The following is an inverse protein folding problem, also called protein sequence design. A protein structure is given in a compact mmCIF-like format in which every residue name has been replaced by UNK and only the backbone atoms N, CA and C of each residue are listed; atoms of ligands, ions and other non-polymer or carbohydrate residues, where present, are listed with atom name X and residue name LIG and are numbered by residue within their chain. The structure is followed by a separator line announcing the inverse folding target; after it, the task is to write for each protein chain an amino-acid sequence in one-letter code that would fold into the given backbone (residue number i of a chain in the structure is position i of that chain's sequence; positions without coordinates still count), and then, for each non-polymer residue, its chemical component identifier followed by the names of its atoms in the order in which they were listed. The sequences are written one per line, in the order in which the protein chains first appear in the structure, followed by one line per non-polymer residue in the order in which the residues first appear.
data_IF_963264764273
#
_entry.id   IF_963264764273
#
_cell.length_a   1.000
_cell.length_b   1.000
_cell.length_c   1.000
_cell.angle_alpha   90.00
_cell.angle_beta   90.00
_cell.angle_gamma   90.00
#
_symmetry.space_group_name_H-M   'P 1'
#
loop_
_entity.id
_entity.type
_entity.pdbx_description
1 polymer ?
#
# COMPACT_ATOMS: atom_id res chain seq x y z
N UNK A 1 11.77 18.66 0.57
CA UNK A 1 11.03 17.53 0.13
C UNK A 1 9.38 18.21 -0.62
N UNK A 2 9.36 18.24 -1.94
CA UNK A 2 8.42 18.68 -2.49
C UNK A 2 7.22 17.04 -2.33
N UNK A 3 5.92 17.47 -1.77
CA UNK A 3 4.52 16.44 -1.80
C UNK A 3 3.81 17.12 -3.58
N UNK A 4 3.26 16.12 -3.98
CA UNK A 4 2.48 16.39 -4.98
C UNK A 4 1.07 15.60 -5.04
N UNK A 5 0.37 15.66 -3.78
CA UNK A 5 -0.82 14.54 -3.94
C UNK A 5 -2.69 15.05 -4.64
N UNK A 6 -2.28 13.70 -5.27
CA UNK A 6 -3.31 13.81 -6.19
C UNK A 6 -4.44 13.31 -5.81
N UNK A 7 -5.83 14.13 -6.06
CA UNK A 7 -6.65 13.55 -5.94
C UNK A 7 -7.52 12.33 -6.81
N UNK A 8 -6.85 12.15 -7.77
CA UNK A 8 -6.74 11.14 -8.45
C UNK A 8 -6.16 9.69 -8.01
N UNK A 9 -7.21 9.12 -7.93
CA UNK A 9 -7.89 8.60 -8.84
C UNK A 9 -9.25 8.07 -7.50
N UNK A 10 -9.47 8.81 -6.54
CA UNK A 10 -10.50 8.98 -5.52
C UNK A 10 -11.73 9.44 -6.06
N UNK A 11 -12.73 8.70 -5.62
CA UNK A 11 -13.73 9.65 -5.94
C UNK A 11 -14.77 11.14 -5.60
N UNK A 12 -14.99 11.61 -6.19
CA UNK A 12 -15.91 11.06 -7.51
C UNK A 12 -15.30 10.90 -8.41
N UNK A 13 -15.34 9.49 -9.27
CA UNK A 13 -14.86 9.48 -10.63
C UNK A 13 -15.45 10.20 -11.78
N UNK A 14 -14.36 11.08 -12.42
CA UNK A 14 -14.20 11.93 -13.51
C UNK A 14 -13.15 11.44 -14.27
N UNK A 15 -13.22 11.74 -15.70
CA UNK A 15 -12.12 11.71 -16.35
C UNK A 15 -12.64 12.63 -17.87
N UNK A 16 -11.82 13.35 -18.52
CA UNK A 16 -12.19 13.26 -20.41
C UNK A 16 -12.97 12.71 -20.65
N UNK A 17 -14.18 12.72 -21.51
CA UNK A 17 -14.96 11.69 -21.92
C UNK A 17 -14.08 10.76 -23.44
N UNK A 18 -13.55 11.84 -23.99
CA UNK A 18 -12.58 10.96 -24.93
C UNK A 18 -11.79 9.94 -24.47
N UNK A 19 -10.86 10.11 -23.21
CA UNK A 19 -10.34 8.92 -22.54
C UNK A 19 -11.56 8.36 -22.27
N UNK A 20 -13.09 8.44 -21.35
CA UNK A 20 -13.53 7.24 -20.53
C UNK A 20 -14.14 6.32 -22.13
N UNK A 21 -14.53 7.19 -23.69
CA UNK A 21 -14.59 6.01 -24.83
C UNK A 21 -13.27 5.45 -25.09
N UNK A 22 -12.23 5.77 -25.21
CA UNK A 22 -11.18 5.47 -25.50
C UNK A 22 -11.23 3.45 -24.66
N UNK A 23 -11.43 3.57 -23.16
CA UNK A 23 -11.46 2.96 -22.45
C UNK A 23 -12.76 2.01 -22.05
N UNK A 24 -14.30 2.15 -23.27
CA UNK A 24 -15.25 1.10 -23.39
C UNK A 24 -14.55 0.24 -24.18
N UNK A 25 -14.35 1.21 -25.29
CA UNK A 25 -13.73 0.30 -26.37
C UNK A 25 -12.87 -0.31 -26.33
N UNK A 26 -12.18 -0.38 -25.25
CA UNK A 26 -11.09 -1.88 -25.20
C UNK A 26 -11.74 -2.94 -24.28
N UNK A 27 -11.17 -4.16 -24.47
CA UNK A 27 -11.91 -5.65 -24.05
C UNK A 27 -11.41 -5.24 -22.77
N UNK A 28 -12.49 -5.50 -21.51
CA UNK A 28 -11.87 -5.42 -19.72
C UNK A 28 -11.82 -6.14 -19.54
N UNK A 29 -10.41 -5.99 -18.34
CA UNK A 29 -9.95 -7.29 -18.03
C UNK A 29 -10.91 -8.26 -17.21
N UNK A 30 -10.36 -8.98 -16.63
CA UNK A 30 -10.76 -10.41 -15.89
C UNK A 30 -11.21 -9.50 -14.28
N UNK A 31 -10.45 -8.76 -13.99
CA UNK A 31 -10.41 -7.77 -12.36
C UNK A 31 -10.82 -6.37 -13.09
N UNK A 32 -10.41 -5.16 -13.48
CA UNK A 32 -10.82 -4.47 -13.88
C UNK A 32 -11.29 -3.91 -15.10
N UNK A 33 -12.59 -3.35 -14.44
CA UNK A 33 -13.64 -2.99 -15.55
C UNK A 33 -14.52 -1.94 -15.99
N UNK A 34 -13.75 -0.87 -15.02
CA UNK A 34 -14.56 0.21 -14.90
C UNK A 34 -13.75 1.20 -15.81
N UNK A 35 -13.88 1.85 -16.56
CA UNK A 35 -13.13 2.58 -17.57
C UNK A 35 -12.92 3.78 -17.45
N UNK A 36 -13.81 4.69 -16.69
CA UNK A 36 -13.93 5.68 -15.78
C UNK A 36 -12.45 6.04 -14.90
N UNK A 37 -12.43 4.75 -14.06
CA UNK A 37 -11.25 4.54 -13.29
C UNK A 37 -9.95 4.45 -14.01
N UNK A 38 -9.91 2.98 -15.15
CA UNK A 38 -8.93 3.40 -16.01
C UNK A 38 -8.47 4.60 -16.95
N UNK A 39 -9.78 5.65 -16.95
CA UNK A 39 -8.96 6.83 -17.80
C UNK A 39 -8.70 7.86 -16.64
N UNK A 40 -8.75 8.12 -15.60
CA UNK A 40 -8.20 8.45 -14.43
C UNK A 40 -6.27 7.81 -13.77
N UNK A 41 -6.65 6.70 -13.97
CA UNK A 41 -5.14 6.12 -14.20
C UNK A 41 -4.38 6.64 -14.78
N UNK A 42 -5.07 6.40 -16.11
CA UNK A 42 -3.93 7.06 -17.25
C UNK A 42 -3.97 8.88 -17.39
N UNK A 43 -4.45 9.77 -16.50
CA UNK A 43 -4.14 10.83 -16.37
C UNK A 43 -3.64 11.24 -15.17
N UNK A 44 -3.23 10.00 -14.04
CA UNK A 44 -2.72 10.12 -13.05
C UNK A 44 -0.82 9.75 -13.94
N UNK A 45 -0.65 8.85 -14.89
CA UNK A 45 0.36 8.66 -15.14
C UNK A 45 0.73 9.41 -16.49
N UNK A 46 0.23 10.23 -16.97
CA UNK A 46 0.56 11.38 -17.66
C UNK A 46 1.24 12.34 -16.93
N UNK A 47 0.66 12.74 -15.66
CA UNK A 47 0.91 14.03 -14.75
C UNK A 47 1.99 13.44 -13.89
N UNK A 48 2.55 11.88 -14.12
CA UNK A 48 3.95 12.08 -13.26
C UNK A 48 4.94 11.74 -14.65
N UNK A 49 4.54 11.03 -15.77
CA UNK A 49 5.28 11.68 -16.65
C UNK A 49 6.02 13.01 -16.90
N UNK A 50 4.78 14.12 -17.10
CA UNK A 50 5.24 15.27 -17.10
C UNK A 50 6.18 15.88 -16.00
N UNK A 51 6.02 15.65 -14.50
CA UNK A 51 6.92 15.78 -13.70
C UNK A 51 8.38 15.22 -14.07
N UNK A 52 8.33 13.81 -14.60
CA UNK A 52 9.53 13.17 -14.47
C UNK A 52 10.37 14.03 -16.58
N UNK A 53 9.63 14.63 -16.50
CA UNK A 53 10.41 15.11 -18.21
C UNK A 53 10.50 16.58 -17.72
N UNK A 54 9.66 17.36 -16.71
CA UNK A 54 10.13 18.50 -16.95
C UNK A 54 11.66 18.70 -15.32
N UNK A 55 11.72 17.75 -14.55
CA UNK A 55 12.71 17.34 -13.76
C UNK A 55 13.77 16.92 -14.76
N UNK A 56 14.43 16.04 -15.98
CA UNK A 56 15.04 16.07 -16.97
C UNK A 56 15.74 17.06 -17.60
N UNK A 57 14.70 18.05 -17.84
CA UNK A 57 14.55 19.18 -18.93
C UNK A 57 15.38 19.58 -18.09
N UNK A 58 15.14 20.19 -16.68
CA UNK A 58 15.81 21.23 -15.77
C UNK A 58 16.96 20.69 -15.44
N UNK A 59 17.27 19.78 -15.89
CA UNK A 59 19.37 19.05 -15.99
C UNK A 59 18.91 18.16 -14.31
N UNK A 60 18.09 17.82 -13.52
CA UNK A 60 18.53 18.14 -11.87
C UNK A 60 18.14 16.32 -11.84
N UNK A 61 17.66 15.13 -12.50
CA UNK A 61 17.77 14.02 -12.46
C UNK A 61 18.33 13.49 -11.50
N UNK A 62 19.72 13.51 -11.31
CA UNK A 62 20.73 13.71 -10.81
C UNK A 62 20.27 13.16 -9.02
N UNK A 63 20.26 14.51 -8.99
CA UNK A 63 20.00 14.87 -7.78
C UNK A 63 18.47 15.05 -6.92
N UNK A 64 17.72 14.34 -8.14
CA UNK A 64 16.13 14.35 -7.69
C UNK A 64 15.62 12.98 -7.59
N UNK A 65 15.45 12.38 -6.26
CA UNK A 65 14.81 11.55 -6.17
C UNK A 65 13.15 11.93 -6.24
N UNK A 66 12.34 10.55 -6.96
CA UNK A 66 11.19 10.75 -7.56
C UNK A 66 10.75 9.31 -7.04
N UNK A 67 9.71 9.78 -6.17
CA UNK A 67 8.98 8.65 -5.25
C UNK A 67 7.23 8.27 -5.43
N UNK A 68 6.66 7.16 -5.94
CA UNK A 68 5.52 7.00 -6.32
C UNK A 68 5.15 6.63 -4.98
N UNK A 69 4.14 6.55 -4.38
CA UNK A 69 3.57 5.65 -3.56
C UNK A 69 2.00 6.04 -3.23
N UNK A 70 1.29 4.98 -2.71
CA UNK A 70 -0.09 5.12 -2.57
C UNK A 70 -0.86 5.10 -0.76
N UNK A 71 -1.23 6.03 -0.58
CA UNK A 71 -1.67 6.23 0.75
C UNK A 71 -2.47 5.05 1.48
N UNK A 72 -3.74 4.55 0.68
CA UNK A 72 -3.99 2.90 1.02
C UNK A 72 -4.22 2.07 -0.19
N UNK A 73 -4.74 0.87 -0.19
CA UNK A 73 -5.23 0.22 -1.06
C UNK A 73 -6.60 0.13 -2.43
N UNK A 74 -6.77 -0.20 -3.06
CA UNK A 74 -8.17 -0.01 -3.80
C UNK A 74 -9.30 0.42 -3.22
N UNK A 75 -10.05 0.57 -4.10
CA UNK A 75 -11.49 1.01 -2.72
C UNK A 75 -12.54 0.01 -4.16
N UNK A 76 -13.26 -0.55 -3.10
CA UNK A 76 -14.63 -2.12 -3.81
C UNK A 76 -15.87 -1.36 -3.71
N UNK A 77 -16.04 -1.44 -4.67
CA UNK A 77 -16.06 -1.69 -6.13
C UNK A 77 -15.70 -0.67 -6.95
N UNK A 78 -14.93 -0.12 -6.66
CA UNK A 78 -14.44 0.93 -7.76
C UNK A 78 -13.28 0.07 -8.73
N UNK A 79 -12.33 -0.54 -7.84
CA UNK A 79 -11.49 -1.63 -8.47
C UNK A 79 -11.17 -2.84 -7.55
N UNK A 80 -10.63 -3.88 -8.19
CA UNK A 80 -10.43 -5.75 -7.57
C UNK A 80 -8.94 -4.94 -7.05
N UNK A 81 -9.03 -5.59 -5.93
CA UNK A 81 -7.20 -5.68 -5.47
C UNK A 81 -6.77 -7.02 -5.70
N UNK A 82 -7.13 -8.33 -6.50
CA UNK A 82 -6.59 -9.81 -7.13
C UNK A 82 -5.37 -9.35 -7.48
N UNK A 83 -4.30 -10.09 -6.53
CA UNK A 83 -4.63 -11.32 -5.64
C UNK A 83 -4.99 -11.27 -4.61
N UNK A 84 -4.54 -9.71 -3.83
CA UNK A 84 -4.84 -9.53 -2.48
C UNK A 84 -6.28 -9.23 -1.64
N UNK A 85 -6.59 -9.67 -0.80
CA UNK A 85 -7.64 -9.98 0.12
C UNK A 85 -8.60 -8.45 0.29
N UNK A 86 -9.09 -8.20 0.12
CA UNK A 86 -9.98 -6.76 0.49
C UNK A 86 -9.70 -5.47 -0.22
N UNK A 87 -9.75 -4.76 0.61
CA UNK A 87 -9.58 -2.91 0.07
C UNK A 87 -9.57 -1.94 0.49
N UNK A 88 -9.26 -0.73 0.80
CA UNK A 88 -9.70 0.47 1.05
C UNK A 88 -9.95 0.26 2.80
N UNK A 89 -9.48 0.19 3.73
CA UNK A 89 -10.06 0.38 5.24
C UNK A 89 -10.16 -0.78 6.18
N UNK A 90 -10.09 -2.22 5.16
CA UNK A 90 -9.79 -3.31 5.78
C UNK A 90 -8.39 -3.78 6.35
N UNK A 91 -8.45 -4.79 7.05
CA UNK A 91 -7.53 -5.23 7.78
C UNK A 91 -6.09 -6.09 6.55
N UNK A 92 -6.97 -6.40 5.61
CA UNK A 92 -5.97 -7.32 4.51
C UNK A 92 -4.71 -6.70 3.88
N UNK A 93 -4.19 -8.03 3.19
CA UNK A 93 -3.13 -6.72 1.95
C UNK A 93 -3.64 -6.27 1.38
N UNK A 94 -5.10 -6.35 0.51
CA UNK A 94 -5.90 -5.47 -0.43
C UNK A 94 -6.29 -4.02 0.14
N UNK A 95 -6.24 -3.87 1.60
CA UNK A 95 -5.98 -2.62 2.05
C UNK A 95 -4.96 -1.80 2.36
N UNK A 96 -4.12 -2.37 2.94
CA UNK A 96 -2.57 -1.70 2.93
C UNK A 96 -1.29 -1.86 2.08
N UNK A 97 -1.65 -3.28 1.38
CA UNK A 97 -0.12 -3.85 0.69
C UNK A 97 -0.78 -2.37 -0.92
N UNK A 98 0.55 -1.90 -0.53
CA UNK A 98 0.48 -0.64 -2.07
C UNK A 98 1.24 -0.49 -2.94
N UNK A 99 1.25 0.11 -3.95
CA UNK A 99 2.61 0.12 -5.12
C UNK A 99 3.81 1.30 -4.03
N UNK A 100 5.18 1.16 -4.36
CA UNK A 100 5.65 2.26 -4.36
C UNK A 100 7.04 1.83 -5.16
N UNK A 101 7.23 2.91 -5.60
CA UNK A 101 8.38 3.16 -6.42
C UNK A 101 9.38 4.17 -6.70
N UNK A 102 10.43 3.89 -6.50
CA UNK A 102 11.74 4.53 -6.00
C UNK A 102 12.61 4.86 -7.47
N UNK A 103 12.76 6.03 -7.74
CA UNK A 103 13.62 6.44 -8.97
C UNK A 103 14.50 7.85 -8.52
N UNK A 104 15.82 7.51 -8.78
CA UNK A 104 17.07 8.09 -8.65
C UNK A 104 17.82 8.10 -9.73
N UNK A 105 18.19 9.13 -10.41
CA UNK A 105 18.93 8.92 -11.56
C UNK A 105 20.58 8.77 -11.38
N UNK A 106 21.19 8.05 -11.66
CA UNK A 106 22.48 7.31 -11.85
C UNK A 106 22.91 7.28 -10.13
N UNK A 107 21.88 6.70 -9.44
CA UNK A 107 22.49 6.66 -8.00
C UNK A 107 21.46 4.89 -7.58
N UNK A 108 20.20 4.40 -8.39
CA UNK A 108 19.75 3.41 -8.25
C UNK A 108 19.13 2.80 -9.69
N UNK A 109 19.79 1.56 -9.68
CA UNK A 109 19.56 0.55 -10.80
C UNK A 109 18.30 0.79 -11.28
N UNK A 110 17.81 1.09 -12.37
CA UNK A 110 16.51 0.67 -12.90
C UNK A 110 16.56 -1.07 -13.00
N UNK A 111 14.97 -1.57 -12.91
CA UNK A 111 14.42 -2.70 -13.17
C UNK A 111 14.47 -3.82 -11.80
N UNK A 112 15.28 -2.85 -10.85
CA UNK A 112 15.27 -3.60 -9.69
C UNK A 112 13.68 -3.59 -8.58
N UNK A 113 13.96 -5.07 -8.15
CA UNK A 113 12.78 -5.19 -7.25
C UNK A 113 13.41 -5.64 -5.61
N UNK A 114 12.59 -5.29 -4.80
CA UNK A 114 12.44 -5.22 -3.35
C UNK A 114 11.26 -6.18 -2.95
N UNK A 115 11.42 -7.38 -2.05
CA UNK A 115 10.12 -7.76 -0.80
C UNK A 115 10.44 -7.02 0.04
N UNK A 116 11.08 -6.52 0.93
CA UNK A 116 11.57 -5.82 2.06
C UNK A 116 10.05 -4.75 2.11
N UNK A 117 9.42 -4.91 3.19
CA UNK A 117 8.23 -4.13 3.68
C UNK A 117 8.40 -3.20 3.99
N UNK A 118 8.04 -1.84 3.33
CA UNK A 118 8.25 -0.33 3.49
C UNK A 118 6.93 -0.04 3.76
N UNK A 119 6.81 1.06 4.77
CA UNK A 119 5.74 1.79 5.67
C UNK A 119 5.89 3.33 5.16
N UNK A 120 5.04 4.34 5.73
CA UNK A 120 4.72 5.27 5.54
C UNK A 120 5.78 6.13 6.23
N UNK A 121 5.63 5.17 7.53
CA UNK A 121 7.03 5.65 8.92
C UNK A 121 8.38 5.96 8.42
N UNK A 122 8.87 5.63 7.30
CA UNK A 122 10.05 5.23 7.10
C UNK A 122 10.71 6.41 6.36
N UNK A 123 9.76 6.94 5.54
CA UNK A 123 10.17 8.13 4.55
C UNK A 123 10.76 9.39 5.73
N UNK A 124 10.30 9.54 6.65
CA UNK A 124 10.93 10.89 7.47
C UNK A 124 12.56 10.36 7.97
N UNK A 125 13.06 9.03 8.37
CA UNK A 125 14.46 8.94 8.63
C UNK A 125 14.93 8.89 7.55
N UNK A 126 14.38 8.12 6.39
CA UNK A 126 14.89 8.09 4.99
C UNK A 126 15.29 9.52 4.49
N UNK A 127 14.52 10.83 4.58
CA UNK A 127 14.66 11.98 4.13
C UNK A 127 15.99 12.63 5.51
N UNK A 128 15.53 12.18 6.49
CA UNK A 128 16.60 12.83 7.35
C UNK A 128 17.91 12.60 7.31
N UNK A 129 18.20 11.30 7.12
CA UNK A 129 19.77 10.68 6.30
C UNK A 129 20.47 10.89 5.01
N UNK A 130 19.18 11.52 3.89
CA UNK A 130 19.29 11.70 2.82
C UNK A 130 19.88 13.01 2.94
N UNK A 131 19.46 14.04 3.66
CA UNK A 131 19.49 15.74 3.93
C UNK A 131 20.78 15.60 5.17
N UNK A 132 21.77 14.40 5.27
CA UNK A 132 22.66 14.70 6.27
C UNK A 132 22.41 14.85 7.55
N UNK A 133 21.23 14.76 8.20
CA UNK A 133 20.79 15.27 8.94
C UNK A 133 21.07 14.24 10.03
N UNK A 134 20.62 14.62 11.71
CA UNK A 134 20.86 13.51 12.74
C UNK A 134 19.29 13.13 12.91
N UNK A 135 19.28 11.53 12.79
CA UNK A 135 17.95 10.62 12.88
C UNK A 135 17.72 11.22 14.38
N UNK A 136 16.44 11.74 14.90
CA UNK A 136 16.21 11.22 16.29
C UNK A 136 15.80 10.23 16.98
N UNK A 137 16.17 9.79 18.01
CA UNK A 137 15.69 8.66 18.71
C UNK A 137 14.52 8.15 19.33
N UNK A 138 14.24 6.99 19.35
CA UNK A 138 12.85 6.56 19.26
C UNK A 138 11.96 7.15 18.31
N UNK A 139 12.15 6.22 17.42
CA UNK A 139 11.47 6.58 15.52
C UNK A 139 10.94 5.13 15.19
N UNK A 140 9.56 5.11 14.50
CA UNK A 140 9.20 3.67 14.50
C UNK A 140 9.36 3.15 12.85
N UNK A 141 9.91 4.45 12.29
CA UNK A 141 10.63 4.08 10.69
C UNK A 141 11.71 3.94 11.07
N UNK A 142 12.23 2.86 9.55
CA UNK A 142 14.15 3.19 9.19
C UNK A 142 13.96 3.92 8.00
N UNK A 143 14.90 3.81 7.91
CA UNK A 143 15.90 4.78 6.39
C UNK A 143 15.20 3.07 5.75
N UNK A 144 15.13 3.75 4.34
CA UNK A 144 14.28 2.74 3.42
C UNK A 144 15.64 2.07 2.61
N UNK A 145 16.65 3.07 2.37
CA UNK A 145 17.92 2.30 1.78
C UNK A 145 18.63 1.48 2.63
N UNK A 146 18.51 1.70 3.93
CA UNK A 146 19.43 0.49 4.44
C UNK A 146 18.63 -0.56 4.77
N UNK A 147 17.32 -0.59 4.68
CA UNK A 147 16.40 -1.35 5.30
C UNK A 147 16.31 -2.38 4.25
N UNK A 148 16.39 -2.22 2.75
CA UNK A 148 17.18 -2.66 1.18
C UNK A 148 18.27 -3.01 1.36
N UNK A 149 19.43 -2.32 1.77
CA UNK A 149 20.32 -2.91 1.32
C UNK A 149 20.75 -4.19 2.48
N UNK A 150 20.35 -3.99 3.05
CA UNK A 150 19.80 -5.28 4.42
C UNK A 150 19.96 -6.38 4.29
N UNK A 151 18.27 -6.13 3.45
CA UNK A 151 17.33 -6.93 3.02
C UNK A 151 16.33 -7.41 4.58
N UNK A 152 16.00 -6.31 5.47
CA UNK A 152 15.61 -6.56 6.11
C UNK A 152 13.87 -7.15 5.99
N UNK A 153 13.80 -8.26 5.50
CA UNK A 153 12.69 -8.74 5.31
C UNK A 153 11.45 -8.99 7.10
N UNK A 154 12.39 -9.39 8.04
CA UNK A 154 11.97 -9.84 9.18
C UNK A 154 11.24 -8.94 9.99
N UNK A 155 10.74 -7.64 9.65
CA UNK A 155 10.51 -7.05 10.33
C UNK A 155 9.19 -6.94 11.07
N UNK A 156 8.76 -6.15 11.86
CA UNK A 156 7.43 -6.22 12.75
C UNK A 156 6.66 -4.53 11.99
N UNK A 157 5.43 -4.89 11.35
CA UNK A 157 4.24 -4.05 10.82
C UNK A 157 3.25 -3.73 11.87
N UNK A 158 2.63 -2.53 12.45
CA UNK A 158 1.87 -2.72 13.16
C UNK A 158 0.83 -1.59 12.62
N UNK A 159 -0.41 -1.84 12.44
CA UNK A 159 -1.63 -0.96 12.15
C UNK A 159 -3.08 -1.33 13.08
N UNK A 160 -3.58 -0.18 13.64
CA UNK A 160 -4.68 -0.08 14.75
C UNK A 160 -5.74 0.96 14.01
N UNK A 161 -6.42 0.51 13.97
CA UNK A 161 -8.08 0.73 13.34
C UNK A 161 -9.03 0.89 14.53
N UNK A 162 -9.31 1.66 15.23
CA UNK A 162 -10.35 1.73 16.14
C UNK A 162 -11.76 2.66 15.34
N UNK A 163 -11.95 1.98 14.09
CA UNK A 163 -13.39 2.49 14.02
C UNK A 163 -13.81 1.37 13.19
N UNK A 164 -15.70 2.10 13.00
CA UNK A 164 -16.36 1.20 12.00
C UNK A 164 -16.73 2.07 10.81
N UNK A 165 -16.16 1.22 10.11
CA UNK A 165 -16.37 1.40 8.04
C UNK A 165 -17.25 1.09 7.44
N UNK A 166 -18.29 1.37 7.07
CA UNK A 166 -19.64 1.32 6.50
C UNK A 166 -19.17 0.64 5.63
N UNK A 167 -20.01 -0.58 4.78
CA UNK A 167 -19.73 -1.57 3.30
C UNK A 167 -20.23 0.04 2.49
N UNK A 168 -20.29 -0.63 1.29
CA UNK A 168 -20.37 0.43 0.05
C UNK A 168 -21.81 -0.70 -0.42
N UNK A 169 -22.01 -1.59 0.33
CA UNK A 169 -22.73 -2.44 -0.20
C UNK A 169 -24.18 -2.83 1.06
N UNK A 170 -25.04 -3.09 0.69
CA UNK A 170 -26.43 -3.14 1.48
C UNK A 170 -27.06 -1.60 1.98
N UNK A 171 -26.38 -0.49 1.44
CA UNK A 171 -26.94 0.70 2.22
C UNK A 171 -26.49 1.40 3.22
N UNK A 172 -25.22 0.81 3.68
CA UNK A 172 -24.56 1.08 4.98
C UNK A 172 -25.23 0.44 6.14
N UNK A 173 -25.68 -0.70 5.51
CA UNK A 173 -25.71 -1.69 7.00
C UNK A 173 -25.54 -2.51 7.88
N UNK A 174 -24.30 -3.07 6.99
CA UNK A 174 -22.86 -3.60 7.69
C UNK A 174 -21.89 -2.95 7.55
N UNK A 175 -20.52 -3.59 8.06
CA UNK A 175 -19.52 -3.27 8.20
C UNK A 175 -18.57 -3.56 6.85
N UNK A 176 -17.97 -3.34 6.42
CA UNK A 176 -16.61 -3.93 6.15
C UNK A 176 -15.17 -3.52 6.30
N UNK A 177 -15.38 -2.90 7.55
CA UNK A 177 -14.27 -3.36 8.84
C UNK A 177 -14.95 -2.51 10.11
N UNK A 178 -14.49 -3.17 11.20
CA UNK A 178 -14.51 -3.19 12.14
C UNK A 178 -13.48 -2.95 13.13
N UNK A 179 -13.78 -2.39 14.52
CA UNK A 179 -12.12 -2.11 15.70
C UNK A 179 -10.74 -3.50 15.35
N UNK A 180 -10.15 -3.29 14.57
CA UNK A 180 -8.92 -4.17 14.80
C UNK A 180 -7.55 -3.70 14.73
N UNK A 181 -7.09 -4.38 15.02
CA UNK A 181 -5.26 -3.96 15.19
C UNK A 181 -4.88 -5.40 14.64
N UNK A 182 -3.31 -5.46 13.89
CA UNK A 182 -3.13 -6.34 13.15
C UNK A 182 -1.55 -6.01 13.03
N UNK A 183 -0.50 -7.14 13.25
CA UNK A 183 0.76 -7.32 12.72
C UNK A 183 1.15 -8.16 12.01
N UNK A 184 1.91 -7.34 10.84
CA UNK A 184 2.85 -8.45 10.07
C UNK A 184 3.96 -8.35 10.69
N UNK A 185 4.55 -9.64 10.92
CA UNK A 185 6.16 -10.24 11.53
C UNK A 185 6.82 -10.89 10.09
N UNK A 186 7.45 -10.41 9.37
CA UNK A 186 8.00 -11.45 8.28
C UNK A 186 7.08 -11.54 7.16
N UNK A 187 7.03 -13.12 7.19
CA UNK A 187 5.98 -14.15 6.50
C UNK A 187 4.66 -14.04 6.58
N UNK A 188 4.72 -13.96 7.91
CA UNK A 188 3.12 -13.68 9.00
C UNK A 188 2.27 -12.61 9.35
N UNK A 189 0.98 -12.50 9.15
CA UNK A 189 0.30 -11.77 9.46
C UNK A 189 -0.97 -12.10 10.40
N UNK A 190 -1.48 -11.50 11.36
CA UNK A 190 -2.12 -11.72 12.59
C UNK A 190 -3.06 -10.23 12.72
N UNK A 191 -4.83 -10.74 12.73
CA UNK A 191 -5.29 -9.77 12.36
C UNK A 191 -6.27 -10.03 13.90
N UNK A 192 -6.52 -9.07 14.68
CA UNK A 192 -7.28 -9.04 15.72
C UNK A 192 -8.14 -8.30 16.10
N UNK A 193 -9.39 -8.54 15.91
CA UNK A 193 -10.82 -8.25 16.07
C UNK A 193 -11.37 -7.94 17.78
N UNK A 194 -11.67 -6.69 17.63
CA UNK A 194 -12.03 -6.40 18.98
C UNK A 194 -13.31 -6.39 19.46
N UNK A 195 -14.23 -6.85 18.56
CA UNK A 195 -15.60 -6.60 18.99
C UNK A 195 -15.83 -8.11 19.85
N UNK A 196 -15.73 -9.37 19.04
CA UNK A 196 -15.75 -10.79 19.36
C UNK A 196 -14.39 -11.72 19.63
N UNK A 197 -13.13 -10.96 19.97
CA UNK A 197 -11.65 -11.05 19.96
C UNK A 197 -11.74 -12.51 19.71
N UNK A 198 -11.66 -12.66 18.12
CA UNK A 198 -11.43 -13.32 17.21
C UNK A 198 -10.07 -13.25 16.74
N UNK A 199 -9.52 -14.11 15.92
CA UNK A 199 -7.98 -13.39 15.44
C UNK A 199 -8.00 -14.51 14.04
N UNK A 200 -7.38 -13.52 13.00
CA UNK A 200 -6.92 -14.02 11.56
C UNK A 200 -5.76 -14.65 11.81
N UNK A 201 -5.36 -15.42 11.20
CA UNK A 201 -3.59 -15.72 11.32
C UNK A 201 -3.54 -16.23 9.49
N UNK A 202 -2.53 -15.50 8.86
CA UNK A 202 -2.19 -15.80 7.80
C UNK A 202 -0.64 -15.91 6.91
N UNK A 203 0.02 -16.98 6.18
CA UNK A 203 1.30 -17.30 5.74
C UNK A 203 1.22 -15.99 4.96
N UNK A 204 1.54 -14.68 4.42
CA UNK A 204 2.04 -14.14 2.98
C UNK A 204 2.54 -14.56 2.36
N UNK A 205 3.84 -15.57 2.24
CA UNK A 205 4.21 -15.99 1.20
C UNK A 205 3.91 -17.07 0.69
N UNK A 206 3.09 -17.97 1.30
CA UNK A 206 2.36 -19.22 0.70
C UNK A 206 0.86 -18.49 0.15
N UNK A 207 0.05 -17.64 1.07
CA UNK A 207 -0.88 -17.47 0.68
C UNK A 207 -1.15 -15.75 0.90
N UNK A 208 -0.95 -15.31 -0.46
CA UNK A 208 -1.04 -13.81 -0.69
C UNK A 208 -2.03 -12.99 -0.39
N UNK A 209 -3.34 -14.30 -0.89
CA UNK A 209 -4.60 -13.55 -0.97
C UNK A 209 -5.37 -13.78 0.58
N UNK A 210 -4.66 -14.36 1.50
CA UNK A 210 -5.23 -14.14 2.56
C UNK A 210 -6.69 -15.27 2.77
N UNK A 211 -6.35 -16.58 1.92
CA UNK A 211 -7.46 -17.34 1.75
C UNK A 211 -7.88 -18.67 2.96
N UNK A 212 -6.70 -18.66 3.70
CA UNK A 212 -6.63 -19.71 4.54
C UNK A 212 -6.25 -19.19 6.15
N UNK A 213 -7.36 -19.33 6.56
CA UNK A 213 -7.20 -18.91 7.93
C UNK A 213 -6.25 -19.90 8.81
N UNK A 214 -5.38 -19.30 9.44
CA UNK A 214 -4.48 -20.71 9.76
C UNK A 214 -4.33 -20.43 11.91
N UNK A 215 -5.34 -19.83 11.79
CA UNK A 215 -5.26 -19.25 13.29
C UNK A 215 -6.01 -20.64 14.46
N UNK A 216 -6.77 -21.26 13.81
CA UNK A 216 -6.79 -22.69 14.34
C UNK A 216 -5.92 -23.58 14.48
N UNK A 217 -4.94 -23.75 13.54
CA UNK A 217 -4.42 -24.56 13.68
C UNK A 217 -2.91 -24.43 13.27
N UNK A 218 -2.52 -23.36 13.90
CA UNK A 218 -1.27 -22.69 14.02
C UNK A 218 -1.31 -22.17 15.65
N UNK A 219 -1.67 -22.73 16.54
CA UNK A 219 -1.87 -21.69 17.86
C UNK A 219 -0.85 -21.15 18.64
N UNK A 220 0.97 -21.80 18.77
CA UNK A 220 2.24 -21.17 18.87
C UNK A 220 2.06 -20.16 17.87
N UNK A 221 2.33 -19.91 16.84
CA UNK A 221 2.54 -18.57 16.04
C UNK A 221 1.70 -18.13 16.19
N UNK A 222 -0.25 -17.77 16.48
CA UNK A 222 -0.77 -17.13 16.72
C UNK A 222 -0.92 -16.52 18.15
N UNK A 223 -0.07 -17.27 19.00
CA UNK A 223 0.33 -16.49 20.29
C UNK A 223 1.61 -15.83 20.32
N UNK A 224 2.30 -16.23 19.63
CA UNK A 224 3.69 -15.48 19.31
C UNK A 224 3.47 -13.99 18.48
N UNK A 225 2.50 -13.90 17.68
CA UNK A 225 2.33 -12.56 17.22
C UNK A 225 0.85 -11.69 18.28
N UNK A 226 0.22 -12.63 18.42
CA UNK A 226 -0.82 -11.94 19.84
C UNK A 226 0.23 -11.31 20.85
N UNK A 227 1.03 -12.27 20.98
CA UNK A 227 1.96 -11.22 22.32
C UNK A 227 2.77 -9.73 22.01
N UNK A 228 3.52 -9.88 20.57
CA UNK A 228 3.76 -8.65 20.00
C UNK A 228 2.69 -7.35 20.02
N UNK A 229 1.59 -7.88 19.13
CA UNK A 229 0.55 -7.11 19.01
C UNK A 229 0.36 -6.07 20.04
N UNK A 230 -0.09 -7.23 21.22
CA UNK A 230 -0.38 -5.84 22.59
C UNK A 230 0.41 -5.72 23.09
#
# INVERSE_FOLDING_TARGET
VLFRSHHAVHTVLQAPDSLINKYRNKTPGKYHKNPIYAAMIEKLDDSVGRICQVIKTLGIADRTIVIFYSDNGGSEPVTDNYPLNGGKGMPYEGGSRVPLIIRWTGKIEGGIRSSVPITGVDFYPTFVTLAQGKIPANLDGKDIFTLINNNETERDLFWHFPAYLESYLNGGRDFRAKPYSSIRSGDWKLIYHYEDKSMELFNLKNDLGESQDLSGSNPVKRGELYQKLM
#
